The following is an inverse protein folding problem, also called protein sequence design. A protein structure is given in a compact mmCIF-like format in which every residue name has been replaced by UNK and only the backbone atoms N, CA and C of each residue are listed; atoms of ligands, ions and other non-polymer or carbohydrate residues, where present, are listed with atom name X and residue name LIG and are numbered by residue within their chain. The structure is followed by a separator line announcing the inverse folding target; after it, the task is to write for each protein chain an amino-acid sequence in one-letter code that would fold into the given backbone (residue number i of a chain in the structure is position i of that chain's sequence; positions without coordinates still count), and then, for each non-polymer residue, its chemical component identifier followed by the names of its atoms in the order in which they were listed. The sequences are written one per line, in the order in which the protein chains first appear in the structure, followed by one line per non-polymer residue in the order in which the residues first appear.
data_IF_304190966369
#
_entry.id   IF_304190966369
#
_cell.length_a   1.000
_cell.length_b   1.000
_cell.length_c   1.000
_cell.angle_alpha   90.00
_cell.angle_beta   90.00
_cell.angle_gamma   90.00
#
_symmetry.space_group_name_H-M   'P 1'
#
loop_
_entity.id
_entity.type
_entity.pdbx_description
1 polymer ?
#
# COMPACT_ATOMS: atom_id res chain seq x y z
N UNK A 1 21.13 -12.88 -7.94
CA UNK A 1 20.63 -14.06 -6.84
C UNK A 1 19.47 -13.35 -6.76
N UNK A 2 18.07 -12.94 -7.72
CA UNK A 2 16.95 -13.06 -7.38
C UNK A 2 16.09 -13.85 -8.34
N UNK A 3 17.26 -14.52 -9.64
CA UNK A 3 16.86 -14.84 -10.83
C UNK A 3 16.52 -15.92 -10.40
N UNK A 4 15.36 -16.90 -10.92
CA UNK A 4 14.58 -18.50 -11.02
C UNK A 4 14.41 -19.11 -12.47
N UNK A 5 14.77 -19.77 -12.49
CA UNK A 5 14.61 -20.98 -13.46
C UNK A 5 13.18 -21.96 -13.25
N UNK A 6 12.71 -22.09 -14.60
CA UNK A 6 11.82 -23.46 -14.58
C UNK A 6 12.60 -24.55 -14.21
N UNK A 7 13.37 -25.12 -14.70
CA UNK A 7 14.24 -25.67 -14.34
C UNK A 7 14.02 -26.27 -13.03
N UNK A 8 14.44 -25.32 -12.21
CA UNK A 8 14.27 -25.54 -10.24
C UNK A 8 13.00 -25.59 -10.17
N UNK A 9 11.65 -25.06 -10.64
CA UNK A 9 10.53 -24.43 -10.17
C UNK A 9 9.55 -25.90 -10.64
N UNK A 10 9.97 -26.06 -11.59
CA UNK A 10 8.79 -26.98 -12.87
C UNK A 10 9.09 -28.57 -12.10
N UNK A 11 9.80 -29.38 -11.31
CA UNK A 11 9.41 -30.58 -10.51
C UNK A 11 8.65 -29.90 -9.21
N UNK A 12 8.51 -29.13 -8.65
CA UNK A 12 8.14 -28.37 -7.10
C UNK A 12 6.46 -28.64 -7.71
N UNK A 13 6.29 -27.69 -8.86
CA UNK A 13 4.92 -27.54 -9.41
C UNK A 13 4.35 -28.63 -9.92
N UNK A 14 5.01 -29.78 -10.52
CA UNK A 14 5.08 -30.54 -11.23
C UNK A 14 4.38 -31.32 -9.80
N UNK A 15 4.89 -31.83 -8.96
CA UNK A 15 4.06 -32.46 -7.30
C UNK A 15 2.87 -31.92 -6.90
N UNK A 16 2.95 -30.59 -7.01
CA UNK A 16 1.21 -30.17 -6.61
C UNK A 16 0.28 -29.66 -7.42
N UNK A 17 0.42 -30.15 -8.57
CA UNK A 17 -0.37 -29.75 -9.85
C UNK A 17 -0.80 -30.54 -10.72
N UNK A 18 0.22 -31.80 -11.12
CA UNK A 18 0.62 -32.55 -12.25
C UNK A 18 1.69 -32.15 -12.91
N UNK A 19 2.25 -32.92 -14.05
CA UNK A 19 3.56 -33.17 -14.89
C UNK A 19 3.07 -31.73 -15.48
N UNK A 20 3.47 -30.51 -16.02
CA UNK A 20 3.24 -30.24 -17.09
C UNK A 20 4.36 -28.63 -17.56
N UNK A 21 4.31 -28.36 -18.65
CA UNK A 21 5.72 -27.45 -18.95
C UNK A 21 5.39 -26.25 -17.78
N UNK A 22 6.66 -25.79 -17.46
CA UNK A 22 6.46 -24.16 -16.59
C UNK A 22 7.22 -23.10 -17.78
N UNK A 23 6.94 -22.21 -17.53
CA UNK A 23 7.28 -20.67 -17.97
C UNK A 23 7.16 -19.54 -16.75
N UNK A 24 8.29 -18.65 -16.68
CA UNK A 24 8.40 -18.11 -15.70
C UNK A 24 8.53 -16.40 -16.63
N UNK A 25 8.10 -15.07 -16.45
CA UNK A 25 7.87 -13.95 -16.71
C UNK A 25 8.26 -13.16 -15.51
N UNK A 26 9.68 -12.50 -15.52
CA UNK A 26 9.66 -11.80 -14.60
C UNK A 26 8.51 -10.20 -14.80
N UNK A 27 7.74 -9.85 -13.31
CA UNK A 27 7.63 -8.35 -13.45
C UNK A 27 8.39 -7.83 -12.69
N UNK A 28 8.68 -6.72 -13.83
CA UNK A 28 9.65 -5.68 -13.56
C UNK A 28 9.24 -4.29 -12.61
N UNK A 29 10.14 -3.66 -11.97
CA UNK A 29 9.12 -2.41 -11.20
C UNK A 29 9.71 -2.71 -10.31
N UNK A 30 10.50 -1.35 -9.61
CA UNK A 30 10.27 -0.74 -7.91
C UNK A 30 11.06 -1.24 -7.40
N UNK A 31 10.93 -0.89 -5.63
CA UNK A 31 11.41 -1.52 -4.62
C UNK A 31 10.90 -2.69 -4.00
N UNK A 32 10.01 -3.00 -4.73
CA UNK A 32 9.30 -4.37 -3.88
C UNK A 32 9.48 -5.76 -3.77
N UNK A 33 8.81 -6.83 -3.07
CA UNK A 33 9.59 -8.59 -3.00
C UNK A 33 9.50 -8.72 -4.95
N UNK A 34 10.80 -9.46 -5.35
CA UNK A 34 10.58 -10.29 -6.60
C UNK A 34 9.50 -10.91 -6.84
N UNK A 35 9.03 -10.61 -8.09
CA UNK A 35 7.53 -11.05 -8.50
C UNK A 35 7.77 -11.44 -9.95
N UNK A 36 7.10 -12.59 -10.16
CA UNK A 36 6.97 -13.26 -11.51
C UNK A 36 5.96 -13.75 -11.84
N UNK A 37 5.55 -13.86 -12.77
CA UNK A 37 4.73 -14.49 -13.47
C UNK A 37 4.91 -16.22 -13.67
N UNK A 38 3.71 -17.35 -13.36
CA UNK A 38 4.33 -18.62 -13.33
C UNK A 38 3.04 -18.89 -14.39
N UNK A 39 3.60 -19.37 -15.31
CA UNK A 39 2.68 -20.04 -16.43
C UNK A 39 3.13 -21.88 -16.12
N UNK A 40 1.81 -22.59 -15.85
CA UNK A 40 2.22 -23.95 -15.53
C UNK A 40 0.88 -24.90 -16.29
N UNK A 41 1.81 -25.30 -17.07
CA UNK A 41 0.45 -25.89 -18.12
C UNK A 41 -1.08 -24.62 -18.11
N UNK A 42 -2.08 -25.11 -18.14
CA UNK A 42 -2.88 -24.05 -18.11
C UNK A 42 -3.46 -23.00 -16.94
N UNK A 43 -2.39 -23.90 -15.50
CA UNK A 43 -2.52 -22.72 -14.43
C UNK A 43 -1.37 -21.57 -14.44
N UNK A 44 -2.40 -20.25 -14.82
CA UNK A 44 -1.02 -18.80 -14.57
C UNK A 44 -1.68 -18.19 -13.10
N UNK A 45 -0.33 -18.07 -12.69
CA UNK A 45 -0.62 -17.80 -11.14
C UNK A 45 1.14 -16.47 -11.24
N UNK A 46 0.96 -16.03 -9.83
CA UNK A 46 2.15 -15.06 -9.75
C UNK A 46 3.17 -15.52 -8.22
N UNK A 47 4.01 -16.02 -8.78
CA UNK A 47 5.01 -15.84 -7.39
C UNK A 47 5.33 -14.70 -6.82
N UNK A 48 5.98 -15.11 -6.08
CA UNK A 48 6.58 -13.58 -4.97
C UNK A 48 7.35 -14.00 -3.91
N UNK A 49 8.51 -13.35 -3.59
CA UNK A 49 9.74 -14.10 -2.83
C UNK A 49 10.53 -13.13 -2.35
N UNK A 50 10.98 -13.31 -0.78
CA UNK A 50 11.81 -12.22 -0.16
C UNK A 50 13.07 -12.20 -1.43
N UNK A 51 13.50 -10.65 -1.21
CA UNK A 51 14.95 -10.40 -1.96
C UNK A 51 15.83 -11.87 -1.34
N UNK A 52 17.36 -11.18 -2.13
CA UNK A 52 18.11 -12.67 -1.25
C UNK A 52 19.00 -11.54 -0.78
N UNK A 53 19.46 -11.61 0.16
CA UNK A 53 20.64 -11.24 1.14
C UNK A 53 20.13 -10.93 2.36
N UNK A 54 20.97 -10.02 3.31
CA UNK A 54 20.45 -9.90 4.53
C UNK A 54 19.16 -9.03 4.43
N UNK A 55 17.88 -9.05 5.48
CA UNK A 55 16.96 -8.27 5.26
C UNK A 55 16.58 -8.23 6.76
N UNK A 56 16.79 -6.44 6.91
CA UNK A 56 16.46 -5.94 8.36
C UNK A 56 15.12 -6.79 8.66
N UNK A 57 15.52 -7.43 10.28
CA UNK A 57 14.35 -7.97 10.86
C UNK A 57 13.02 -7.42 10.96
N UNK A 58 12.11 -8.27 10.18
CA UNK A 58 10.41 -7.63 10.07
C UNK A 58 10.61 -6.83 8.70
N UNK A 59 11.44 -6.82 7.82
CA UNK A 59 11.19 -6.39 6.11
C UNK A 59 10.88 -7.77 5.26
N UNK A 60 10.47 -7.29 4.21
CA UNK A 60 10.26 -8.50 3.14
C UNK A 60 9.28 -9.65 3.74
N UNK A 61 8.20 -9.24 5.23
CA UNK A 61 7.56 -10.40 5.36
C UNK A 61 6.69 -11.15 4.59
N UNK A 62 6.68 -11.96 3.66
CA UNK A 62 6.03 -12.98 2.76
C UNK A 62 5.27 -13.57 3.08
N UNK A 63 5.30 -13.82 4.05
CA UNK A 63 4.01 -15.09 5.20
C UNK A 63 3.28 -14.08 5.59
N UNK A 64 3.67 -12.99 6.25
CA UNK A 64 2.88 -12.40 6.67
C UNK A 64 1.37 -11.68 5.20
N UNK A 65 2.31 -10.99 3.95
CA UNK A 65 1.57 -10.77 3.26
C UNK A 65 0.72 -12.31 2.50
N UNK A 66 0.80 -13.64 2.58
CA UNK A 66 0.50 -14.74 2.15
C UNK A 66 -0.91 -15.01 3.42
N UNK A 67 -0.26 -14.29 4.23
CA UNK A 67 -1.61 -14.95 6.02
C UNK A 67 -2.87 -13.89 5.96
N UNK A 68 -2.61 -12.30 5.41
CA UNK A 68 -3.71 -12.22 5.25
C UNK A 68 -4.80 -12.01 4.54
N UNK A 69 -3.91 -12.47 2.71
CA UNK A 69 -4.48 -12.48 1.82
C UNK A 69 -4.97 -14.35 1.73
N UNK A 70 -4.77 -15.01 2.75
CA UNK A 70 -5.46 -16.42 2.71
C UNK A 70 -6.60 -15.83 3.77
N UNK A 71 -6.00 -14.98 4.55
CA UNK A 71 -7.66 -14.97 6.09
C UNK A 71 -8.48 -14.35 5.37
N UNK A 72 -8.39 -13.49 4.43
CA UNK A 72 -9.33 -12.29 3.57
C UNK A 72 -10.26 -12.96 2.62
N UNK A 73 -9.64 -14.11 1.90
CA UNK A 73 -10.19 -14.74 0.30
C UNK A 73 -11.79 -15.57 0.84
N UNK A 74 -12.22 -15.42 1.92
CA UNK A 74 -13.77 -15.94 2.17
C UNK A 74 -14.67 -14.95 2.41
N UNK A 75 -13.69 -13.37 2.47
CA UNK A 75 -14.80 -12.13 2.40
C UNK A 75 -15.14 -11.21 1.52
N UNK A 76 -16.06 -10.44 1.83
CA UNK A 76 -16.00 -8.99 0.86
C UNK A 76 -14.47 -7.97 0.46
N UNK A 77 -13.72 -8.85 0.92
CA UNK A 77 -12.49 -7.73 0.32
C UNK A 77 -12.06 -8.55 -1.29
N UNK A 78 -12.02 -8.02 -2.32
CA UNK A 78 -11.33 -8.59 -3.21
C UNK A 78 -9.70 -8.73 -3.16
N UNK A 79 -9.30 -10.17 -3.16
CA UNK A 79 -8.12 -10.10 -2.74
C UNK A 79 -7.58 -10.99 -3.87
N UNK A 80 -6.25 -11.97 -4.70
CA UNK A 80 -6.21 -12.76 -5.20
C UNK A 80 -6.16 -13.80 -4.22
N UNK A 81 -6.92 -14.75 -4.67
CA UNK A 81 -6.56 -15.82 -4.33
C UNK A 81 -5.20 -16.88 -3.76
N UNK A 82 -4.63 -16.78 -2.70
CA UNK A 82 -3.17 -17.83 -2.70
C UNK A 82 -3.53 -19.43 -2.65
N UNK A 83 -2.56 -19.70 -3.46
CA UNK A 83 -2.44 -21.02 -3.90
C UNK A 83 -1.59 -22.02 -2.57
N UNK A 84 -0.63 -21.31 -2.11
CA UNK A 84 0.70 -22.18 -2.13
C UNK A 84 1.62 -21.33 -1.17
N UNK A 85 2.15 -21.65 0.44
CA UNK A 85 3.17 -20.90 0.79
C UNK A 85 4.32 -22.01 0.73
N UNK A 86 5.53 -21.57 0.86
CA UNK A 86 6.66 -22.36 0.71
C UNK A 86 7.66 -21.52 1.38
N UNK A 87 7.84 -22.66 3.08
CA UNK A 87 8.54 -21.89 3.55
C UNK A 87 10.03 -21.92 3.41
N UNK A 88 10.43 -23.13 2.91
CA UNK A 88 11.47 -23.71 3.19
C UNK A 88 12.47 -22.82 1.69
N UNK A 89 13.84 -22.26 2.03
CA UNK A 89 14.76 -21.53 1.19
C UNK A 89 15.12 -22.64 0.33
N UNK A 90 15.37 -23.87 0.86
CA UNK A 90 16.55 -24.80 -0.04
C UNK A 90 15.84 -24.65 -1.75
N UNK A 91 14.32 -24.56 -1.86
CA UNK A 91 14.42 -24.76 -3.52
C UNK A 91 14.81 -23.76 -4.02
N UNK A 92 14.12 -22.20 -3.67
CA UNK A 92 14.65 -21.04 -4.42
C UNK A 92 15.52 -20.03 -3.60
N UNK A 93 16.24 -20.19 -2.60
CA UNK A 93 17.30 -19.49 -1.92
C UNK A 93 16.40 -18.46 -1.01
N UNK A 94 15.58 -18.36 -1.03
CA UNK A 94 14.13 -17.92 -0.02
C UNK A 94 12.75 -18.30 0.01
N UNK A 95 12.05 -18.17 1.19
CA UNK A 95 10.69 -18.18 0.90
C UNK A 95 9.87 -18.07 0.09
N UNK A 96 9.08 -18.77 -0.30
CA UNK A 96 7.55 -17.80 -1.40
C UNK A 96 6.39 -17.79 -1.19
N UNK A 97 5.56 -17.59 -2.09
CA UNK A 97 4.33 -18.19 -2.09
C UNK A 97 3.83 -18.02 -3.90
N UNK A 98 2.60 -18.50 -3.94
CA UNK A 98 2.02 -18.71 -5.02
C UNK A 98 0.56 -17.73 -5.05
N UNK A 99 -0.32 -16.84 -5.52
CA UNK A 99 -1.19 -16.97 -5.85
C UNK A 99 -1.93 -16.93 -7.36
N UNK A 100 -3.26 -16.88 -7.48
CA UNK A 100 -3.92 -16.64 -8.87
C UNK A 100 -3.24 -15.93 -9.41
N UNK A 101 -3.00 -15.56 -10.87
CA UNK A 101 -2.96 -14.54 -11.43
C UNK A 101 -4.41 -13.82 -11.83
N UNK A 102 -4.60 -12.63 -11.62
CA UNK A 102 -6.13 -11.82 -11.72
C UNK A 102 -5.40 -10.77 -12.99
N UNK A 103 -6.27 -11.03 -14.09
CA UNK A 103 -6.23 -10.32 -15.04
C UNK A 103 -7.46 -8.83 -15.10
N UNK A 104 -6.51 -7.73 -14.86
CA UNK A 104 -6.95 -6.26 -14.88
C UNK A 104 -6.06 -5.24 -15.05
N UNK A 105 -6.56 -3.86 -14.84
CA UNK A 105 -5.58 -2.86 -15.00
C UNK A 105 -5.16 -2.15 -14.15
N UNK A 106 -4.10 -1.43 -14.18
CA UNK A 106 -3.48 -1.13 -12.78
C UNK A 106 -3.34 0.32 -13.09
N UNK A 107 -3.83 1.71 -12.73
CA UNK A 107 -3.42 2.71 -12.86
C UNK A 107 -2.53 3.54 -11.84
N UNK A 108 -1.48 4.44 -13.11
CA UNK A 108 -0.75 4.78 -11.67
C UNK A 108 -1.31 6.55 -11.63
N UNK A 109 -1.51 6.69 -12.73
CA UNK A 109 -2.36 8.70 -12.63
C UNK A 109 -3.52 8.99 -12.03
N UNK A 110 -3.46 9.41 -10.85
CA UNK A 110 -5.13 9.23 -10.58
C UNK A 110 -6.17 9.83 -10.90
N UNK A 111 -5.85 10.93 -11.89
CA UNK A 111 -6.25 11.66 -13.06
C UNK A 111 -7.30 10.69 -13.75
N UNK A 112 -6.84 9.33 -13.81
CA UNK A 112 -7.29 8.42 -14.89
C UNK A 112 -7.76 8.95 -16.35
N UNK A 113 -6.90 9.68 -17.13
CA UNK A 113 -7.22 10.60 -18.25
C UNK A 113 -7.95 9.95 -19.46
N UNK A 114 -7.66 8.11 -19.52
CA UNK A 114 -7.25 7.25 -20.45
C UNK A 114 -9.29 7.51 -20.33
N UNK A 115 -10.03 7.25 -19.42
CA UNK A 115 -11.32 6.97 -18.77
C UNK A 115 -11.92 8.54 -18.68
N UNK A 116 -13.23 8.02 -19.36
CA UNK A 116 -14.80 8.82 -19.55
C UNK A 116 -14.71 9.20 -17.95
N UNK A 117 -15.86 10.73 -18.01
CA UNK A 117 -15.94 10.58 -16.28
C UNK A 117 -16.75 9.51 -15.62
N UNK A 118 -17.92 9.08 -16.19
CA UNK A 118 -18.19 8.05 -15.08
C UNK A 118 -17.72 7.34 -14.91
N UNK A 119 -16.71 6.79 -15.89
CA UNK A 119 -15.93 5.27 -15.18
C UNK A 119 -15.04 5.91 -14.04
N UNK A 120 -14.59 7.34 -14.10
CA UNK A 120 -13.27 7.51 -13.16
C UNK A 120 -14.40 7.56 -11.66
N UNK A 121 -15.75 8.17 -11.88
CA UNK A 121 -16.13 8.27 -10.62
C UNK A 121 -16.62 7.00 -10.02
N UNK A 122 -16.49 5.99 -10.53
CA UNK A 122 -16.76 4.30 -10.56
C UNK A 122 -15.95 3.54 -9.57
N UNK A 123 -14.87 4.22 -9.91
CA UNK A 123 -13.30 3.42 -9.89
C UNK A 123 -13.06 4.30 -8.39
N UNK A 124 -12.98 5.60 -8.36
CA UNK A 124 -13.31 6.29 -7.07
C UNK A 124 -14.08 5.49 -6.01
N UNK A 125 -15.27 5.78 -5.94
CA UNK A 125 -16.22 4.64 -5.90
C UNK A 125 -16.19 3.70 -5.13
N UNK A 126 -15.93 2.16 -5.83
CA UNK A 126 -15.17 1.25 -6.14
C UNK A 126 -14.19 1.46 -5.03
N UNK A 127 -13.15 1.83 -5.06
CA UNK A 127 -12.09 1.80 -4.60
C UNK A 127 -12.36 2.08 -2.88
N UNK A 128 -13.06 3.39 -2.70
CA UNK A 128 -13.46 3.45 -1.51
C UNK A 128 -14.39 2.80 -0.52
N UNK A 129 -15.33 2.17 -1.39
CA UNK A 129 -15.99 1.04 -0.66
C UNK A 129 -15.29 -0.05 -0.54
N UNK A 130 -14.19 -0.67 -1.57
CA UNK A 130 -13.22 -1.50 -0.98
C UNK A 130 -12.63 -1.61 0.02
N UNK A 131 -11.97 -0.16 0.56
CA UNK A 131 -11.42 0.09 1.83
C UNK A 131 -12.56 0.27 3.29
N UNK A 132 -13.79 0.50 3.24
CA UNK A 132 -14.74 0.43 4.03
C UNK A 132 -15.41 -1.32 4.11
N UNK A 133 -15.05 -2.27 3.30
CA UNK A 133 -15.09 -3.73 3.30
C UNK A 133 -13.85 -4.48 4.26
N UNK A 134 -13.00 -3.90 3.61
CA UNK A 134 -11.80 -4.44 4.51
C UNK A 134 -11.78 -3.64 5.80
N UNK A 135 -11.87 -2.24 6.31
CA UNK A 135 -12.32 -1.64 7.47
C UNK A 135 -13.18 -2.41 7.90
N UNK A 136 -14.20 -2.92 7.88
CA UNK A 136 -15.33 -3.87 8.50
C UNK A 136 -15.06 -5.59 8.91
N UNK A 137 -14.04 -5.59 8.24
CA UNK A 137 -13.63 -7.20 8.51
C UNK A 137 -12.98 -7.36 9.92
N UNK A 138 -13.14 -8.18 11.18
CA UNK A 138 -12.98 -8.33 12.03
C UNK A 138 -11.66 -9.10 12.11
N UNK A 139 -10.61 -8.74 12.77
CA UNK A 139 -9.26 -9.81 12.30
C UNK A 139 -9.22 -10.75 13.34
N UNK A 140 -10.09 -10.98 14.56
CA UNK A 140 -10.66 -12.18 15.43
C UNK A 140 -11.01 -13.04 14.73
N UNK A 141 -11.68 -12.89 14.03
CA UNK A 141 -13.06 -13.34 13.00
C UNK A 141 -12.15 -14.35 12.14
N UNK A 142 -11.36 -14.08 11.74
CA UNK A 142 -10.70 -14.43 10.50
C UNK A 142 -9.32 -15.35 11.11
N UNK A 143 -8.82 -15.52 12.01
CA UNK A 143 -8.11 -15.52 12.23
C UNK A 143 -6.58 -14.85 12.73
N UNK A 144 -6.61 -13.38 12.68
CA UNK A 144 -5.77 -12.16 12.73
C UNK A 144 -5.60 -11.53 14.11
N UNK A 145 -6.25 -12.37 14.97
CA UNK A 145 -5.93 -11.29 16.45
C UNK A 145 -4.62 -11.24 16.86
N UNK A 146 -3.70 -12.25 16.40
CA UNK A 146 -1.92 -11.80 16.51
C UNK A 146 -0.92 -10.65 15.41
N UNK A 147 -2.33 -10.39 14.41
CA UNK A 147 -1.59 -9.72 13.16
C UNK A 147 -0.51 -8.90 13.23
N UNK A 148 -1.06 -7.88 14.24
CA UNK A 148 -0.52 -6.63 15.11
C UNK A 148 -0.91 -6.09 15.84
N UNK A 149 -0.20 -4.83 16.88
CA UNK A 149 -0.43 -4.59 18.05
C UNK A 149 -1.39 -3.42 17.76
N UNK A 150 -2.49 -4.04 18.56
CA UNK A 150 -3.70 -2.64 18.65
C UNK A 150 -3.49 -1.45 19.54
N UNK A 151 -4.53 -0.76 19.76
CA UNK A 151 -4.06 0.62 20.51
C UNK A 151 -3.33 1.65 19.38
N UNK A 152 -3.15 2.91 20.56
CA UNK A 152 -2.15 3.95 20.15
C UNK A 152 -1.11 3.67 19.24
N UNK A 153 -2.12 3.13 17.55
CA UNK A 153 -1.50 3.19 16.39
C UNK A 153 -0.61 4.76 15.95
N UNK A 154 -1.45 5.48 16.31
CA UNK A 154 -1.13 6.74 16.03
C UNK A 154 0.78 7.33 16.43
N UNK A 155 0.66 7.42 17.48
CA UNK A 155 1.62 7.27 18.63
C UNK A 155 3.34 6.58 18.21
N UNK A 156 2.70 5.42 17.67
CA UNK A 156 3.70 4.49 17.49
C UNK A 156 4.09 4.64 16.34
N UNK A 157 3.20 4.85 15.49
CA UNK A 157 3.68 5.19 14.35
C UNK A 157 4.34 6.33 13.95
N UNK A 158 4.18 7.66 14.83
CA UNK A 158 5.28 8.94 14.49
C UNK A 158 6.20 8.73 14.82
N UNK A 159 6.12 8.03 16.31
CA UNK A 159 7.80 7.53 16.64
C UNK A 159 8.61 6.88 15.72
N UNK A 160 7.88 5.65 15.16
CA UNK A 160 9.66 5.19 14.44
C UNK A 160 9.43 6.14 13.44
N UNK A 161 8.36 6.86 12.22
CA UNK A 161 8.75 8.18 11.16
C UNK A 161 9.36 9.02 11.69
N UNK A 162 9.41 9.72 12.73
CA UNK A 162 10.36 10.21 13.74
C UNK A 162 11.63 9.75 13.89
N UNK A 163 11.87 8.72 14.26
CA UNK A 163 13.58 8.21 14.57
C UNK A 163 14.10 7.57 13.08
N UNK A 164 13.25 7.35 12.23
CA UNK A 164 13.24 7.13 11.02
C UNK A 164 14.17 8.38 10.36
N UNK A 165 13.10 9.30 10.47
CA UNK A 165 13.88 10.47 9.74
C UNK A 165 15.28 11.42 11.03
N UNK A 166 15.36 10.82 12.07
CA UNK A 166 16.52 11.07 12.77
C UNK A 166 17.40 10.82 12.15
N UNK A 167 17.57 9.15 11.60
CA UNK A 167 18.49 8.51 11.28
C UNK A 167 19.12 8.16 9.97
N UNK A 168 18.59 9.33 9.40
CA UNK A 168 18.37 9.44 7.68
C UNK A 168 19.11 11.04 6.95
N UNK A 169 19.13 11.05 6.13
CA UNK A 169 20.53 12.34 5.49
C UNK A 169 19.45 13.43 5.62
N UNK A 170 18.03 13.58 6.08
CA UNK A 170 17.65 14.82 5.77
C UNK A 170 17.62 14.85 8.01
N UNK A 171 18.03 14.39 8.72
CA UNK A 171 17.63 13.97 10.35
C UNK A 171 18.16 15.71 10.36
N UNK A 172 18.13 16.67 10.13
CA UNK A 172 18.57 18.23 10.13
C UNK A 172 17.47 18.53 9.10
N UNK A 173 16.71 18.48 8.82
CA UNK A 173 16.17 19.29 7.42
C UNK A 173 14.82 19.70 8.27
N UNK A 174 14.52 20.90 8.29
CA UNK A 174 14.09 21.79 10.06
C UNK A 174 12.25 22.05 9.21
N UNK A 175 11.77 21.64 8.20
CA UNK A 175 10.59 21.45 8.12
C UNK A 175 9.75 20.48 8.37
N UNK A 176 10.57 18.91 8.11
CA UNK A 176 10.37 17.65 8.55
C UNK A 176 10.63 17.43 10.30
N UNK A 177 11.25 17.56 10.61
CA UNK A 177 11.16 18.27 12.26
C UNK A 177 10.07 19.44 12.80
N UNK A 178 10.09 20.07 12.42
CA UNK A 178 8.76 20.68 12.86
C UNK A 178 7.68 20.25 12.74
N UNK A 179 7.21 19.58 11.28
CA UNK A 179 6.04 19.00 11.08
C UNK A 179 5.81 17.79 12.17
N UNK A 180 7.04 16.89 12.26
CA UNK A 180 6.82 16.20 13.04
C UNK A 180 6.39 16.14 14.69
N UNK A 181 7.25 17.34 14.87
CA UNK A 181 6.64 17.91 16.32
C UNK A 181 5.26 18.23 16.49
N UNK A 182 5.03 19.18 15.14
CA UNK A 182 3.61 19.61 14.82
C UNK A 182 2.31 18.61 15.37
N UNK A 183 2.42 17.42 14.20
CA UNK A 183 1.74 16.59 14.73
C UNK A 183 1.61 15.56 15.99
N UNK A 184 2.87 15.68 16.61
CA UNK A 184 2.79 15.04 18.44
C UNK A 184 1.93 15.83 19.23
N UNK A 185 1.97 17.00 18.70
CA UNK A 185 0.64 18.30 19.19
C UNK A 185 -0.29 18.07 18.91
N UNK A 186 -0.86 17.90 18.11
CA UNK A 186 -2.20 17.61 17.53
C UNK A 186 -2.63 16.34 17.68
N UNK A 187 -2.14 15.22 17.52
CA UNK A 187 -2.82 14.01 17.64
C UNK A 187 -3.96 13.86 18.61
N UNK A 188 -5.11 13.41 17.95
CA UNK A 188 -6.20 13.21 18.38
C UNK A 188 -5.65 12.00 19.79
N UNK A 189 -6.79 11.90 20.81
CA UNK A 189 -6.47 10.96 21.40
C UNK A 189 -7.12 9.61 20.97
N UNK A 190 -6.25 8.74 21.48
CA UNK A 190 -6.63 6.79 20.73
C UNK A 190 -8.89 6.98 21.34
N UNK A 191 -9.02 6.57 20.72
CA UNK A 191 -10.56 6.07 20.54
C UNK A 191 -10.48 4.85 20.41
N UNK A 192 -9.59 4.24 20.57
CA UNK A 192 -9.71 2.47 20.56
C UNK A 192 -9.93 1.75 18.97
N UNK A 193 -10.56 2.60 18.16
CA UNK A 193 -10.96 1.59 16.91
C UNK A 193 -9.63 1.11 16.53
N UNK A 194 -9.95 -0.25 15.86
CA UNK A 194 -9.03 -1.03 15.13
C UNK A 194 -9.31 -1.89 13.91
N UNK A 195 -9.22 -2.21 12.80
CA UNK A 195 -9.27 -2.85 11.92
C UNK A 195 -7.66 -3.56 11.45
N UNK A 196 -8.12 -4.15 10.43
CA UNK A 196 -6.78 -4.32 9.54
C UNK A 196 -6.45 -3.38 8.73
N UNK A 197 -5.10 -2.68 8.85
CA UNK A 197 -4.75 -1.50 7.92
C UNK A 197 -4.17 -2.02 6.99
N UNK A 198 -4.35 -1.45 5.22
CA UNK A 198 -3.50 -1.80 5.04
C UNK A 198 -1.99 -1.62 4.60
N UNK A 199 -1.92 -0.12 4.90
CA UNK A 199 -0.73 0.20 4.60
C UNK A 199 -0.41 1.50 3.80
N UNK A 200 -0.71 0.86 2.75
CA UNK A 200 -0.01 1.79 1.12
C UNK A 200 -1.47 1.16 0.41
N UNK A 201 -2.71 1.78 0.98
CA UNK A 201 -3.83 1.63 -0.11
C UNK A 201 -4.15 2.92 -0.73
N UNK A 202 -3.73 2.44 -2.14
CA UNK A 202 -4.06 3.59 -3.23
C UNK A 202 -4.25 2.92 -4.50
N UNK A 203 -4.78 3.53 -5.47
CA UNK A 203 -4.66 3.01 -6.92
C UNK A 203 -3.45 2.34 -7.42
N UNK A 204 -2.70 2.42 -7.39
CA UNK A 204 -1.68 1.94 -8.05
C UNK A 204 -1.31 0.82 -6.84
N UNK A 205 -1.62 -0.03 -6.45
CA UNK A 205 -2.24 -1.17 -5.52
C UNK A 205 -3.59 -1.92 -5.73
N UNK A 206 -4.07 -1.92 -6.89
CA UNK A 206 -5.69 -2.24 -7.57
C UNK A 206 -4.99 -2.89 -8.66
N UNK A 207 -5.91 -3.55 -9.03
CA UNK A 207 -6.33 -4.43 -10.26
C UNK A 207 -7.76 -3.92 -10.26
N UNK A 208 -8.01 -2.51 -11.41
CA UNK A 208 -9.32 -2.21 -11.74
C UNK A 208 -9.83 -3.30 -13.09
N UNK A 209 -11.09 -3.97 -12.69
CA UNK A 209 -11.32 -5.00 -13.88
C UNK A 209 -11.65 -4.58 -15.22
N UNK A 210 -10.84 -5.65 -16.34
CA UNK A 210 -10.39 -5.09 -17.59
C UNK A 210 -11.45 -4.17 -18.60
N UNK A 211 -12.61 -4.60 -18.09
CA UNK A 211 -13.79 -3.91 -18.85
C UNK A 211 -14.62 -2.93 -17.84
N UNK A 212 -14.98 -3.23 -16.62
CA UNK A 212 -15.92 -2.61 -15.65
C UNK A 212 -15.10 -1.66 -15.00
N UNK A 213 -15.20 0.03 -14.42
CA UNK A 213 -14.72 0.27 -13.34
C UNK A 213 -15.08 0.43 -11.99
N UNK A 214 -14.68 -1.32 -11.45
CA UNK A 214 -14.46 -1.72 -10.35
C UNK A 214 -12.90 -2.29 -9.67
N UNK A 215 -13.11 -1.92 -8.75
CA UNK A 215 -12.04 -3.31 -8.20
C UNK A 215 -11.92 -4.39 -8.22
N UNK A 216 -11.49 -4.88 -8.50
CA UNK A 216 -11.56 -6.46 -8.75
C UNK A 216 -10.35 -7.07 -7.61
N UNK A 217 -8.78 -6.64 -7.33
CA UNK A 217 -7.89 -7.11 -6.38
C UNK A 217 -7.04 -6.25 -5.80
N UNK A 218 -6.92 -6.41 -4.83
CA UNK A 218 -6.08 -5.54 -3.72
C UNK A 218 -4.73 -5.86 -3.37
N UNK A 219 -3.46 -5.45 -3.89
CA UNK A 219 -2.51 -6.02 -3.78
C UNK A 219 -1.74 -5.33 -3.00
N UNK A 220 -0.20 -5.93 -2.83
CA UNK A 220 1.11 -5.32 -2.10
C UNK A 220 0.62 -5.33 -0.59
N UNK A 221 0.43 -6.39 -0.21
CA UNK A 221 0.06 -6.47 1.53
C UNK A 221 1.29 -6.48 2.50
N UNK A 222 2.24 -5.67 2.06
CA UNK A 222 3.57 -6.17 2.73
C UNK A 222 3.87 -4.87 4.10
N UNK A 223 2.92 -4.12 4.16
CA UNK A 223 3.06 -2.99 5.21
C UNK A 223 1.43 -3.35 5.77
N UNK A 224 0.70 -4.43 5.63
CA UNK A 224 -0.42 -4.20 6.34
C UNK A 224 -0.17 -4.92 7.43
N UNK A 225 -0.82 -4.72 8.72
CA UNK A 225 -0.86 -4.56 10.28
C UNK A 225 -2.72 -4.39 11.01
N UNK A 226 -2.53 -4.71 12.11
CA UNK A 226 -3.86 -4.09 13.06
C UNK A 226 -3.10 -3.14 13.20
N UNK A 227 -4.03 -1.55 12.89
CA UNK A 227 -4.01 -0.46 13.04
C UNK A 227 -5.58 0.55 13.08
N UNK A 228 -5.08 1.46 13.10
CA UNK A 228 -6.16 3.11 13.05
C UNK A 228 -7.30 3.07 11.28
N UNK A 229 -8.16 2.58 11.46
CA UNK A 229 -8.68 2.73 9.91
C UNK A 229 -8.57 4.49 9.74
N UNK A 230 -8.54 4.85 10.51
CA UNK A 230 -8.37 6.65 9.88
C UNK A 230 -7.09 7.11 9.83
N UNK A 231 -6.37 5.88 9.51
CA UNK A 231 -4.48 5.69 9.06
C UNK A 231 -4.26 5.73 7.44
N UNK A 232 -5.08 4.62 6.97
CA UNK A 232 -5.51 4.07 5.82
C UNK A 232 -6.34 4.90 4.96
N UNK A 233 -7.65 5.67 5.56
CA UNK A 233 -8.57 7.17 4.98
C UNK A 233 -7.64 8.49 4.79
N UNK A 234 -6.74 8.52 5.86
CA UNK A 234 -5.53 9.64 5.15
C UNK A 234 -4.95 9.30 4.17
N UNK A 235 -4.30 8.39 4.13
CA UNK A 235 -3.26 7.55 3.07
C UNK A 235 -4.46 7.85 1.75
N UNK A 236 -5.18 7.30 1.42
CA UNK A 236 -5.71 7.40 0.37
C UNK A 236 -6.67 8.53 0.01
N UNK A 237 -6.26 9.37 1.01
CA UNK A 237 -6.54 10.98 0.73
C UNK A 237 -5.81 11.35 -0.07
N UNK A 238 -4.65 11.61 0.59
CA UNK A 238 -3.28 12.15 -0.22
C UNK A 238 -3.70 12.55 -1.65
N UNK A 239 -4.01 12.39 -2.80
CA UNK A 239 -3.72 12.98 -4.36
C UNK A 239 -5.16 13.74 -4.07
N UNK A 240 -5.82 14.09 -3.13
CA UNK A 240 -6.69 14.96 -3.11
C UNK A 240 -5.70 16.38 -2.76
N UNK A 241 -4.94 15.90 -2.11
CA UNK A 241 -4.19 17.41 -1.60
C UNK A 241 -2.39 17.18 -1.91
N UNK A 242 -2.21 16.29 -3.58
CA UNK A 242 -0.80 16.87 -4.01
C UNK A 242 -1.51 17.21 -5.50
N UNK A 243 -0.58 17.55 -5.84
CA UNK A 243 -0.65 17.94 -7.03
C UNK A 243 -0.24 16.72 -8.28
N UNK A 244 -0.32 17.02 -9.33
CA UNK A 244 -0.10 15.71 -10.78
C UNK A 244 1.49 15.39 -10.52
N UNK A 245 2.38 16.62 -10.18
CA UNK A 245 3.69 16.23 -10.24
C UNK A 245 4.27 16.14 -9.05
N UNK A 246 3.05 15.73 -7.77
CA UNK A 246 3.40 15.31 -6.59
C UNK A 246 2.66 13.85 -6.50
N UNK A 247 3.79 12.95 -7.02
CA UNK A 247 3.15 11.40 -6.99
C UNK A 247 2.66 11.27 -7.67
N UNK A 248 1.41 11.52 -8.74
CA UNK A 248 0.14 11.74 -9.56
C UNK A 248 -1.17 11.85 -8.85
N UNK A 249 -0.84 12.91 -7.68
CA UNK A 249 -2.09 13.33 -7.41
C UNK A 249 -3.24 14.58 -8.21
N UNK A 250 -4.36 15.08 -7.42
CA UNK A 250 -5.31 15.63 -8.30
C UNK A 250 -5.44 17.08 -7.91
N UNK A 251 -4.70 17.61 -6.94
CA UNK A 251 -5.12 19.47 -6.69
C UNK A 251 -4.25 19.96 -7.90
N UNK A 252 -5.49 21.02 -8.09
CA UNK A 252 -5.66 22.04 -9.06
C UNK A 252 -5.50 21.21 -10.49
N UNK A 253 -5.83 19.91 -10.75
CA UNK A 253 -6.06 19.32 -12.27
C UNK A 253 -7.49 19.42 -12.38
N UNK A 254 -7.92 19.31 -13.44
CA UNK A 254 -9.48 19.37 -14.53
C UNK A 254 -9.53 17.97 -14.33
N UNK A 255 -10.67 17.30 -13.44
CA UNK A 255 -10.87 16.14 -13.57
C UNK A 255 -12.39 15.71 -13.04
N UNK A 256 -12.99 15.97 -14.57
CA UNK A 256 -14.58 16.30 -14.41
C UNK A 256 -14.98 14.77 -14.07
N UNK A 257 -15.50 14.20 -13.23
CA UNK A 257 -16.04 12.83 -12.69
C UNK A 257 -15.44 12.52 -11.79
N UNK A 258 -14.29 12.73 -11.40
CA UNK A 258 -13.97 12.32 -9.66
C UNK A 258 -14.82 13.06 -8.45
N UNK A 259 -15.31 12.15 -8.12
CA UNK A 259 -16.06 12.71 -6.58
C UNK A 259 -14.96 13.86 -5.85
N UNK A 260 -15.34 14.74 -5.39
CA UNK A 260 -14.62 15.49 -4.04
C UNK A 260 -14.51 14.74 -3.32
N UNK A 261 -14.13 15.27 -2.25
CA UNK A 261 -13.48 14.20 -0.75
C UNK A 261 -14.67 14.21 0.48
N UNK A 262 -15.07 15.12 0.27
CA UNK A 262 -16.22 14.85 1.05
C UNK A 262 -17.47 13.85 0.38
N UNK A 263 -17.82 13.87 -0.49
CA UNK A 263 -18.26 12.43 -1.04
C UNK A 263 -17.70 11.33 -1.31
N UNK A 264 -16.47 11.43 -1.72
CA UNK A 264 -15.67 10.10 -1.97
C UNK A 264 -15.83 9.36 -0.24
N UNK A 265 -15.73 10.29 0.88
CA UNK A 265 -15.53 9.39 2.02
C UNK A 265 -17.29 9.24 2.65
N UNK A 266 -18.21 10.08 2.02
CA UNK A 266 -19.68 9.45 2.95
C UNK A 266 -19.34 8.23 1.67
N UNK A 267 -19.64 8.07 0.72
CA UNK A 267 -19.65 6.61 0.01
C UNK A 267 -18.58 5.63 1.25
N UNK A 268 -18.33 6.28 2.07
CA UNK A 268 -17.00 4.77 2.45
C UNK A 268 -18.22 4.62 3.83
N UNK A 269 -18.30 5.88 4.19
CA UNK A 269 -19.59 5.79 5.48
C UNK A 269 -21.01 5.29 5.51
N UNK A 270 -21.35 5.01 4.01
CA UNK A 270 -22.20 4.31 3.74
C UNK A 270 -22.29 3.09 4.04
N UNK A 271 -21.27 2.62 4.13
CA UNK A 271 -20.55 1.14 4.19
C UNK A 271 -20.55 1.07 6.03
N UNK A 272 -19.66 2.33 6.25
CA UNK A 272 -18.75 1.75 7.77
C UNK A 272 -19.12 2.96 8.37
N UNK A 273 -20.46 3.31 8.93
CA UNK A 273 -21.04 4.84 9.29
C UNK A 273 -20.13 5.06 10.75
N UNK A 274 -19.80 3.91 11.64
CA UNK A 274 -19.29 3.83 12.67
C UNK A 274 -17.72 4.85 12.43
N UNK A 275 -17.03 4.51 11.68
CA UNK A 275 -15.71 5.21 11.59
C UNK A 275 -15.72 6.51 10.71
N UNK A 276 -15.17 7.66 11.73
CA UNK A 276 -15.52 8.81 10.81
C UNK A 276 -14.78 9.75 9.73
N UNK A 277 -15.12 10.51 9.06
CA UNK A 277 -14.70 10.73 7.70
C UNK A 277 -12.69 11.26 8.48
N UNK A 278 -11.52 11.40 7.68
CA UNK A 278 -10.76 11.55 8.40
C UNK A 278 -10.16 13.06 8.48
N UNK A 279 -10.00 13.54 9.65
CA UNK A 279 -9.84 14.87 10.14
C UNK A 279 -8.12 15.40 9.51
N UNK A 280 -7.79 16.62 9.62
CA UNK A 280 -6.72 16.91 8.84
C UNK A 280 -5.64 16.48 9.40
N UNK A 281 -5.55 16.46 11.08
CA UNK A 281 -4.35 15.42 11.65
C UNK A 281 -3.67 14.37 10.69
N UNK A 282 -4.96 13.16 10.28
CA UNK A 282 -4.83 12.02 9.44
C UNK A 282 -4.13 11.81 8.61
N UNK A 283 -4.59 13.08 7.29
CA UNK A 283 -4.05 13.45 5.85
C UNK A 283 -2.45 14.05 6.05
N UNK A 284 -2.34 14.71 7.26
CA UNK A 284 -0.79 15.72 7.36
C UNK A 284 -0.12 14.61 7.90
N UNK A 285 -0.25 13.33 8.21
CA UNK A 285 0.11 12.53 9.16
C UNK A 285 0.50 11.19 7.89
N UNK A 286 -0.36 10.72 6.90
CA UNK A 286 -0.30 10.34 5.82
C UNK A 286 0.77 10.83 4.77
N UNK A 287 0.72 12.12 4.65
CA UNK A 287 1.90 13.27 3.95
C UNK A 287 2.88 12.99 4.68
N UNK A 288 3.30 13.08 5.86
CA UNK A 288 4.44 13.13 6.98
C UNK A 288 5.03 11.68 6.43
N UNK A 289 4.57 10.84 6.65
CA UNK A 289 4.83 9.42 6.53
C UNK A 289 5.65 9.44 4.99
N UNK A 290 4.84 9.32 4.07
CA UNK A 290 5.30 9.44 2.72
C UNK A 290 6.43 10.13 2.83
N UNK A 291 6.35 11.56 2.86
CA UNK A 291 8.18 12.03 3.04
C UNK A 291 8.77 11.68 3.48
N UNK A 292 8.65 11.11 4.91
CA UNK A 292 9.79 10.02 5.30
C UNK A 292 10.18 8.75 4.01
N UNK A 293 9.29 8.33 4.19
CA UNK A 293 9.39 7.36 3.04
C UNK A 293 10.43 7.36 1.69
N UNK A 294 9.81 8.73 1.20
CA UNK A 294 11.00 9.44 0.12
C UNK A 294 12.32 9.72 0.79
N UNK A 295 12.78 10.17 1.58
CA UNK A 295 14.05 10.14 2.37
C UNK A 295 14.71 8.90 2.29
N UNK A 296 13.96 7.52 2.92
CA UNK A 296 14.57 6.70 2.49
C UNK A 296 14.81 5.82 1.23
N UNK A 297 13.90 6.17 0.37
CA UNK A 297 14.47 5.50 -0.96
C UNK A 297 15.77 7.24 -1.41
N UNK A 298 16.06 8.15 -0.78
CA UNK A 298 16.44 9.06 -1.67
C UNK A 298 18.31 8.52 -0.90
N UNK A 299 18.08 7.72 0.11
CA UNK A 299 19.22 7.78 0.93
C UNK A 299 19.85 5.86 0.11
N UNK A 300 18.83 5.25 0.25
CA UNK A 300 19.34 4.00 -0.80
C UNK A 300 20.04 4.38 -2.17
N UNK A 301 19.03 4.96 -2.39
CA UNK A 301 19.90 5.47 -4.08
C UNK A 301 20.89 6.37 -4.07
N UNK A 302 21.40 7.05 -3.28
CA UNK A 302 22.95 7.67 -2.66
C UNK A 302 23.87 6.42 -2.27
N UNK A 303 23.16 5.48 -1.79
CA UNK A 303 23.68 4.34 -1.34
C UNK A 303 24.44 3.54 -2.73
N UNK A 304 23.74 3.90 -3.90
CA UNK A 304 23.59 2.63 -4.32
C UNK A 304 22.94 1.69 -4.85
N UNK A 305 22.03 1.48 -3.76
CA UNK A 305 21.10 0.64 -3.16
C UNK A 305 19.34 0.38 -3.64
N UNK A 306 19.42 1.30 -4.23
CA UNK A 306 17.88 1.70 -5.14
C UNK A 306 17.91 1.00 -6.13
N UNK A 307 16.51 -0.21 -6.18
CA UNK A 307 15.95 -0.92 -7.46
C UNK A 307 15.27 0.50 -8.88
N UNK A 308 15.25 1.32 -8.07
CA UNK A 308 14.68 2.91 -9.47
C UNK A 308 15.64 3.58 -9.57
N UNK A 309 16.31 3.20 -10.56
CA UNK A 309 17.67 4.02 -11.43
C UNK A 309 16.90 5.65 -11.78
N UNK A 310 15.64 5.90 -11.03
CA UNK A 310 15.08 7.51 -11.22
C UNK A 310 14.71 7.97 -9.58
N UNK A 311 15.62 7.14 -8.93
CA UNK A 311 15.13 7.47 -7.46
C UNK A 311 15.58 8.41 -6.85
N UNK A 312 16.68 9.30 -7.39
CA UNK A 312 17.09 10.62 -6.72
C UNK A 312 15.84 11.59 -7.04
N UNK A 313 15.04 11.25 -8.15
CA UNK A 313 13.43 12.18 -8.17
C UNK A 313 12.95 12.32 -7.28
N UNK A 314 13.01 11.54 -6.00
CA UNK A 314 11.98 11.54 -4.71
C UNK A 314 12.47 12.33 -3.89
N UNK A 315 13.91 12.72 -3.54
CA UNK A 315 14.22 13.76 -2.26
C UNK A 315 13.67 15.16 -2.58
N UNK A 316 13.41 15.86 -3.64
CA UNK A 316 12.78 16.99 -3.65
C UNK A 316 11.20 16.59 -3.40
N UNK A 317 10.24 15.70 -3.37
CA UNK A 317 9.21 15.65 -2.71
C UNK A 317 9.15 15.10 -1.48
N UNK A 318 9.84 14.95 -0.46
CA UNK A 318 9.80 14.68 0.21
C UNK A 318 9.70 16.01 1.04
N UNK A 319 10.29 17.21 1.10
CA UNK A 319 10.12 18.41 1.23
C UNK A 319 8.68 19.17 0.74
N UNK A 320 7.98 18.60 -0.44
CA UNK A 320 7.07 18.91 -1.36
C UNK A 320 5.82 18.62 -0.02
N UNK A 321 5.75 17.14 -0.04
CA UNK A 321 4.63 16.30 0.97
C UNK A 321 4.68 17.31 2.53
N UNK A 322 5.89 17.52 2.57
CA UNK A 322 5.84 17.92 4.08
C UNK A 322 5.25 19.16 4.19
N UNK A 323 5.43 20.22 3.15
CA UNK A 323 4.44 21.64 2.98
C UNK A 323 2.99 21.52 2.56
N UNK A 324 2.53 20.26 1.79
CA UNK A 324 1.34 19.89 2.05
C UNK A 324 0.55 19.64 3.14
N UNK A 325 1.20 18.82 3.89
CA UNK A 325 0.74 18.44 5.32
C UNK A 325 0.94 19.52 6.66
N UNK A 326 1.59 20.46 6.20
CA UNK A 326 1.80 21.56 6.72
C UNK A 326 0.32 22.70 6.44
N UNK A 327 -0.10 22.70 4.99
CA UNK A 327 -1.38 23.32 4.88
C UNK A 327 -2.39 22.83 5.12
N UNK A 328 -2.31 21.62 4.54
CA UNK A 328 -3.61 20.21 5.83
C UNK A 328 -3.82 21.03 6.76
N UNK A 329 -2.91 21.15 7.93
CA UNK A 329 -3.35 21.56 9.20
C UNK A 329 -3.62 23.07 9.58
N UNK A 330 -2.80 23.83 8.99
CA UNK A 330 -3.74 25.16 8.72
C UNK A 330 -4.53 25.43 8.31
N UNK A 331 -5.57 25.11 7.28
CA UNK A 331 -6.98 25.02 6.15
C UNK A 331 -7.59 24.23 7.82
N UNK A 332 -7.41 23.69 8.10
CA UNK A 332 -8.38 22.87 9.45
C UNK A 332 -8.62 23.27 10.68
N UNK A 333 -7.62 24.32 11.06
CA UNK A 333 -7.12 24.77 12.35
C UNK A 333 -8.59 26.44 11.80
N UNK A 334 -8.36 26.58 10.86
CA UNK A 334 -9.38 27.61 10.69
C UNK A 334 -10.78 27.58 10.96
N UNK A 335 -11.28 25.83 10.75
CA UNK A 335 -12.78 26.24 10.82
C UNK A 335 -13.21 25.03 11.98
N UNK A 336 -12.45 25.52 13.48
CA UNK A 336 -13.06 24.95 14.89
C UNK A 336 -13.28 26.21 15.62
#
# INVERSE_FOLDING_TARGET
MNEITPEQLGPFLSGHFGPAETRLTRIGGGQSNPTFIVDHGARRMVLRKQPAGEILRGAHAIDREFRVMHALADTDVPVPRTVLFHQDPALLGTPFYLMDFVEGRVFSDCRLPELEPADRRAIYLSMVQTLARLHRVRPEAIGLSDFGRPGDYFARQLHRWTSQLEASSFAEDALLLALSRRLAQVQPPDDGLTSIAHGDFRLGNMLIHPTEPRVIAVLDWELSTIGHPLADLGFVAMPFHTSPDEYGGILGAETPGIPDEAEFFAAYRDILPQVPAPQPFHIAFALFRFAVIFVGIADRAKAGNAADPEAARYAPLAGRFAQRAWQVLEEGSGQG
#
